data_IF_387682991162
#
_entry.id   IF_387682991162
#
_cell.length_a   1.000
_cell.length_b   1.000
_cell.length_c   1.000
_cell.angle_alpha   90.00
_cell.angle_beta   90.00
_cell.angle_gamma   90.00
#
_symmetry.space_group_name_H-M   'P 1'
#
loop_
_entity.id
_entity.type
_entity.pdbx_description
1 polymer ?
#
# COMPACT_ATOMS: atom_id res chain seq x y z
N UNK A 1 -13.33 7.81 -3.86
CA UNK A 1 -12.70 6.79 -4.58
C UNK A 1 -11.40 5.44 -3.82
N UNK A 2 -11.70 4.31 -4.07
CA UNK A 2 -11.00 3.65 -3.25
C UNK A 2 -10.35 2.64 -4.38
N UNK A 3 -8.54 2.59 -4.42
CA UNK A 3 -8.31 1.27 -4.84
C UNK A 3 -7.72 0.14 -4.01
N UNK A 4 -8.18 -0.58 -4.64
CA UNK A 4 -7.46 -1.99 -3.71
C UNK A 4 -6.58 -2.49 -4.46
N UNK A 5 -5.36 -3.04 -4.59
CA UNK A 5 -4.01 -4.33 -5.10
C UNK A 5 -4.86 -5.82 -4.35
N UNK A 6 -4.82 -6.65 -5.57
CA UNK A 6 -5.23 -7.80 -5.01
C UNK A 6 -4.34 -8.90 -6.50
N UNK A 7 -4.58 -9.90 -5.70
CA UNK A 7 -4.24 -10.82 -6.48
C UNK A 7 -5.65 -11.54 -7.06
N UNK A 8 -5.45 -11.91 -8.43
CA UNK A 8 -6.75 -12.17 -9.00
C UNK A 8 -7.67 -13.28 -8.10
N UNK A 9 -7.69 -14.21 -8.03
CA UNK A 9 -8.64 -14.98 -6.99
C UNK A 9 -8.94 -14.59 -5.54
N UNK A 10 -7.94 -13.70 -4.69
CA UNK A 10 -8.44 -12.68 -4.07
C UNK A 10 -9.46 -11.49 -4.30
N UNK A 11 -9.36 -10.75 -5.27
CA UNK A 11 -9.85 -9.88 -5.82
C UNK A 11 -11.26 -10.28 -6.55
N UNK A 12 -11.60 -11.79 -6.13
CA UNK A 12 -13.40 -12.44 -6.50
C UNK A 12 -13.79 -12.33 -5.42
N UNK A 13 -13.27 -12.79 -4.35
CA UNK A 13 -13.74 -12.82 -2.55
C UNK A 13 -13.76 -11.93 -2.44
N UNK A 14 -12.68 -10.41 -2.59
CA UNK A 14 -13.06 -9.39 -2.44
C UNK A 14 -14.51 -8.34 -2.93
N UNK A 15 -14.41 -8.98 -4.36
CA UNK A 15 -15.54 -8.32 -5.35
C UNK A 15 -16.35 -9.03 -4.60
N UNK A 16 -16.91 -9.92 -4.41
CA UNK A 16 -18.06 -10.73 -4.08
C UNK A 16 -18.59 -9.58 -2.16
N UNK A 17 -17.78 -9.92 -1.84
CA UNK A 17 -17.37 -9.73 -0.11
C UNK A 17 -18.40 -7.69 -0.36
N UNK A 18 -18.04 -7.12 -0.92
CA UNK A 18 -18.18 -5.54 -1.32
C UNK A 18 -19.49 -5.65 -1.84
N UNK A 19 -19.50 -6.16 -2.79
CA UNK A 19 -20.78 -6.10 -3.69
C UNK A 19 -22.44 -6.74 -2.92
N UNK A 20 -22.04 -7.10 -1.82
CA UNK A 20 -22.98 -7.98 -0.99
C UNK A 20 -23.36 -7.01 0.09
N UNK A 21 -21.98 -5.95 0.20
CA UNK A 21 -22.41 -5.05 1.15
C UNK A 21 -22.42 -3.39 0.19
N UNK A 22 -23.23 -3.83 -0.56
CA UNK A 22 -23.80 -2.37 -1.36
C UNK A 22 -22.25 -1.50 -1.97
N UNK A 23 -21.22 -2.13 -2.18
CA UNK A 23 -20.44 -1.00 -2.72
C UNK A 23 -20.33 -1.64 -4.28
N UNK A 24 -20.61 -0.77 -5.22
CA UNK A 24 -20.07 -0.75 -6.47
C UNK A 24 -18.43 -0.86 -6.78
N UNK A 25 -18.31 -2.60 -7.40
CA UNK A 25 -17.18 -2.69 -7.54
C UNK A 25 -16.89 -2.81 -9.37
N UNK A 26 -15.26 -1.64 -9.30
CA UNK A 26 -15.05 -2.22 -10.79
C UNK A 26 -13.62 -2.48 -10.85
N UNK A 27 -13.51 -3.83 -11.61
CA UNK A 27 -11.71 -3.86 -11.92
C UNK A 27 -11.08 -3.11 -13.09
N UNK A 28 -10.00 -2.99 -12.52
CA UNK A 28 -8.94 -2.67 -13.57
C UNK A 28 -8.27 -3.68 -14.29
N UNK A 29 -7.94 -3.37 -15.82
CA UNK A 29 -7.76 -2.05 -16.46
C UNK A 29 -8.63 -1.41 -17.06
N UNK A 30 -9.86 -2.13 -17.17
CA UNK A 30 -11.22 -2.27 -17.70
C UNK A 30 -11.83 -0.79 -17.40
N UNK A 31 -11.55 -0.48 -16.10
CA UNK A 31 -12.52 0.69 -15.64
C UNK A 31 -11.33 2.00 -14.97
N UNK A 32 -10.14 1.82 -15.86
CA UNK A 32 -9.45 2.88 -15.67
C UNK A 32 -10.11 4.22 -16.32
N UNK A 33 -10.60 4.60 -17.21
CA UNK A 33 -11.38 5.74 -17.81
C UNK A 33 -12.56 6.30 -16.71
N UNK A 34 -13.04 5.63 -15.86
CA UNK A 34 -13.89 5.57 -14.57
C UNK A 34 -13.35 6.32 -13.81
N UNK A 35 -12.20 5.46 -13.49
CA UNK A 35 -11.19 5.81 -12.01
C UNK A 35 -10.69 7.30 -12.47
N UNK A 36 -10.27 7.49 -13.34
CA UNK A 36 -9.38 8.57 -14.04
C UNK A 36 -10.28 9.81 -14.28
N UNK A 37 -11.47 9.41 -14.75
CA UNK A 37 -12.99 10.66 -14.26
C UNK A 37 -13.83 10.81 -13.22
N UNK A 38 -12.77 10.28 -11.63
CA UNK A 38 -13.21 10.61 -10.45
C UNK A 38 -14.30 9.57 -9.91
N UNK A 39 -14.96 9.07 -11.14
CA UNK A 39 -16.39 8.23 -10.63
C UNK A 39 -16.28 7.04 -9.39
N UNK A 40 -16.96 7.63 -8.34
CA UNK A 40 -16.82 7.09 -7.12
C UNK A 40 -17.54 5.57 -7.15
N UNK A 41 -16.55 4.71 -6.39
CA UNK A 41 -16.31 3.42 -6.56
C UNK A 41 -15.33 2.64 -5.42
N UNK A 42 -15.56 1.40 -5.90
CA UNK A 42 -14.14 0.45 -5.32
C UNK A 42 -13.41 0.20 -6.76
N UNK A 43 -12.27 0.28 -6.68
CA UNK A 43 -11.48 -0.09 -8.10
C UNK A 43 -10.30 -1.29 -7.05
N UNK A 44 -10.61 -2.29 -8.12
CA UNK A 44 -9.76 -3.72 -7.92
C UNK A 44 -8.57 -3.24 -9.04
N UNK A 45 -7.38 -3.20 -8.49
CA UNK A 45 -6.27 -3.69 -9.36
C UNK A 45 -5.41 -4.73 -9.16
N UNK A 46 -5.70 -6.04 -10.47
CA UNK A 46 -5.31 -7.33 -10.42
C UNK A 46 -3.88 -7.71 -10.54
N UNK A 47 -3.13 -6.78 -11.10
CA UNK A 47 -1.75 -6.90 -11.47
C UNK A 47 -0.96 -5.37 -11.19
N UNK A 48 0.48 -5.38 -11.24
CA UNK A 48 1.32 -4.47 -10.82
C UNK A 48 0.78 -3.13 -11.64
N UNK A 49 0.89 -3.58 -13.40
CA UNK A 49 0.80 -2.37 -14.63
C UNK A 49 -0.11 -1.92 -14.02
N UNK A 50 -1.56 -2.41 -14.42
CA UNK A 50 -2.94 -1.78 -13.61
C UNK A 50 -2.33 -0.76 -12.34
N UNK A 51 -2.15 -0.96 -11.28
CA UNK A 51 -2.34 -0.09 -10.41
C UNK A 51 -1.27 1.05 -10.82
N UNK A 52 0.17 0.44 -11.07
CA UNK A 52 0.98 1.36 -11.76
C UNK A 52 0.33 2.20 -12.85
N UNK A 53 -0.62 2.72 -13.96
CA UNK A 53 -1.39 3.23 -14.36
C UNK A 53 -2.30 4.20 -13.75
N UNK A 54 -3.43 3.21 -12.88
CA UNK A 54 -3.86 4.58 -12.12
C UNK A 54 -3.20 5.16 -11.32
N UNK A 55 -2.37 4.80 -10.87
CA UNK A 55 -1.16 5.89 -9.74
C UNK A 55 -0.41 6.87 -10.75
N UNK A 56 -0.19 6.70 -11.67
CA UNK A 56 0.38 7.66 -12.73
C UNK A 56 0.04 8.44 -12.81
N UNK A 57 -1.59 8.83 -13.09
CA UNK A 57 -2.23 10.15 -13.13
C UNK A 57 -2.63 10.56 -11.48
N UNK A 58 -2.55 10.47 -10.74
CA UNK A 58 -2.54 10.47 -9.49
C UNK A 58 -1.64 11.34 -8.81
N UNK A 59 -0.28 11.06 -9.49
CA UNK A 59 0.97 12.04 -9.34
C UNK A 59 0.72 13.87 -8.47
N UNK A 60 -0.18 14.16 -9.02
CA UNK A 60 -0.97 15.58 -9.11
C UNK A 60 -1.56 15.45 -7.76
N UNK A 61 -2.98 14.52 -7.96
CA UNK A 61 -3.23 14.52 -6.55
C UNK A 61 -3.21 13.52 -5.09
N UNK A 62 -1.36 13.02 -5.29
CA UNK A 62 -0.76 12.28 -4.38
C UNK A 62 -0.91 12.86 -2.93
N UNK A 63 -1.52 13.85 -2.32
CA UNK A 63 -1.39 14.61 -0.69
C UNK A 63 -2.10 13.86 -0.17
N UNK A 64 -3.07 13.13 -0.69
CA UNK A 64 -3.65 12.26 0.47
C UNK A 64 -4.08 10.73 -0.04
N UNK A 65 -3.61 9.74 -0.43
CA UNK A 65 -2.82 8.17 -0.86
C UNK A 65 -2.25 7.74 0.23
N UNK A 66 -3.16 6.36 0.56
CA UNK A 66 -2.57 5.30 1.80
C UNK A 66 -2.40 4.46 1.20
N UNK A 67 -1.22 3.45 1.15
CA UNK A 67 -0.80 1.92 0.81
C UNK A 67 -1.04 1.58 2.32
N UNK A 68 -2.12 0.27 1.90
CA UNK A 68 -2.02 -0.72 3.04
C UNK A 68 -1.79 -2.09 2.51
N UNK A 69 -0.90 -3.19 2.78
CA UNK A 69 -0.36 -4.10 2.34
C UNK A 69 0.02 -4.86 3.50
N UNK A 70 -0.85 -6.16 3.89
CA UNK A 70 -1.15 -6.58 5.03
C UNK A 70 0.00 -8.27 5.05
N UNK A 71 0.02 -8.73 5.31
CA UNK A 71 0.70 -9.96 5.79
C UNK A 71 1.01 -10.98 4.29
N UNK A 72 -0.17 -11.28 3.74
CA UNK A 72 -0.20 -11.64 2.30
C UNK A 72 0.79 -10.87 1.14
N UNK A 73 1.16 -9.84 1.01
CA UNK A 73 1.86 -8.93 0.45
C UNK A 73 3.78 -8.73 0.90
N UNK A 74 3.54 -8.69 2.22
CA UNK A 74 5.00 -9.37 2.72
C UNK A 74 5.50 -10.24 2.66
N UNK A 75 4.50 -11.39 2.64
CA UNK A 75 4.99 -13.10 2.34
C UNK A 75 5.01 -13.53 1.22
N UNK A 76 4.65 -12.90 0.56
CA UNK A 76 5.07 -13.18 -0.99
C UNK A 76 6.15 -13.32 -1.90
N UNK A 77 6.23 -14.07 -2.53
CA UNK A 77 7.80 -13.98 -3.54
C UNK A 77 8.04 -13.05 -4.02
N UNK A 78 9.44 -12.86 -3.55
CA UNK A 78 10.45 -11.74 -4.26
C UNK A 78 9.98 -11.01 -5.45
N UNK A 79 9.63 -11.47 -6.42
CA UNK A 79 9.20 -11.76 -7.76
C UNK A 79 7.86 -10.47 -7.77
N UNK A 80 7.21 -11.64 -6.95
CA UNK A 80 5.52 -11.07 -7.09
C UNK A 80 5.53 -9.28 -5.90
N UNK A 81 5.92 -9.18 -4.95
CA UNK A 81 6.23 -7.98 -4.58
C UNK A 81 6.89 -6.94 -4.67
N UNK A 82 8.50 -7.05 -5.23
CA UNK A 82 9.29 -6.06 -5.47
C UNK A 82 8.62 -5.15 -6.87
N UNK A 83 7.68 -5.59 -7.53
CA UNK A 83 7.05 -4.28 -8.57
C UNK A 83 6.21 -3.32 -7.85
N UNK A 84 5.60 -3.68 -6.92
CA UNK A 84 4.86 -2.80 -5.81
C UNK A 84 5.65 -2.12 -4.84
N UNK A 85 6.78 -2.37 -4.26
CA UNK A 85 7.97 -1.90 -3.47
C UNK A 85 8.19 -0.59 -4.60
N UNK A 86 8.52 -0.52 -5.94
CA UNK A 86 8.38 0.69 -6.93
C UNK A 86 7.45 1.46 -7.12
N UNK A 87 6.79 0.80 -6.59
CA UNK A 87 5.07 1.81 -6.49
C UNK A 87 4.83 2.58 -4.97
N UNK A 88 5.21 2.30 -4.00
CA UNK A 88 5.16 2.52 -2.61
C UNK A 88 5.50 4.16 -2.47
N UNK A 89 6.72 4.75 -2.88
CA UNK A 89 6.98 6.08 -3.15
C UNK A 89 5.68 6.94 -4.07
N UNK A 90 4.79 6.42 -4.82
CA UNK A 90 3.99 7.23 -4.90
C UNK A 90 2.95 7.47 -3.85
N UNK A 91 2.33 6.99 -3.04
CA UNK A 91 1.35 7.17 -2.02
C UNK A 91 1.83 8.23 -1.16
N UNK A 92 1.08 8.95 -0.37
CA UNK A 92 1.65 9.88 0.93
C UNK A 92 1.82 9.31 1.93
N UNK A 93 1.12 7.91 2.61
CA UNK A 93 1.38 7.29 3.52
C UNK A 93 1.39 6.06 2.64
N UNK A 94 2.00 4.57 3.95
CA UNK A 94 2.11 3.33 3.34
C UNK A 94 2.03 3.09 5.18
N UNK A 95 1.60 1.98 5.58
CA UNK A 95 1.51 0.61 5.96
C UNK A 95 1.61 -0.97 5.44
N UNK A 96 2.42 -1.30 6.33
CA UNK A 96 2.94 -2.73 5.95
C UNK A 96 2.93 -3.59 7.05
N UNK A 97 2.45 -4.43 6.89
CA UNK A 97 2.19 -5.81 8.05
C UNK A 97 2.80 -6.92 7.06
N UNK A 98 4.23 -7.57 8.53
CA UNK A 98 4.39 -8.34 8.11
C UNK A 98 5.39 -9.23 9.52
N UNK A 99 5.74 -10.19 9.00
CA UNK A 99 6.38 -11.11 10.36
C UNK A 99 8.24 -10.90 9.82
N UNK A 100 9.08 -11.10 10.57
CA UNK A 100 10.45 -11.41 10.45
C UNK A 100 10.93 -11.91 9.50
N UNK A 101 10.07 -13.15 9.43
CA UNK A 101 10.47 -14.63 8.15
C UNK A 101 8.87 -15.41 8.08
N UNK A 102 8.44 -15.62 6.86
CA UNK A 102 7.72 -16.20 6.85
C UNK A 102 7.96 -17.37 5.36
N UNK A 103 7.82 -18.67 5.64
CA UNK A 103 7.57 -19.55 4.33
C UNK A 103 9.40 -19.67 3.71
N UNK A 104 10.65 -19.19 5.11
CA UNK A 104 11.73 -19.25 4.35
C UNK A 104 12.22 -18.24 3.79
N UNK A 105 11.72 -17.09 3.56
CA UNK A 105 11.58 -15.68 3.05
C UNK A 105 12.04 -14.45 4.41
N UNK A 106 13.37 -14.00 4.21
CA UNK A 106 13.57 -12.56 5.07
C UNK A 106 12.49 -11.67 4.62
N UNK A 107 11.71 -10.81 5.35
CA UNK A 107 11.04 -9.96 5.35
C UNK A 107 11.66 -8.67 6.01
N UNK A 108 12.47 -8.64 7.03
CA UNK A 108 13.48 -7.28 7.16
C UNK A 108 14.65 -7.08 6.15
N UNK A 109 14.95 -8.04 5.25
CA UNK A 109 15.92 -7.38 4.27
C UNK A 109 14.57 -6.52 3.05
N UNK A 110 13.63 -7.00 2.35
CA UNK A 110 12.39 -6.61 1.92
C UNK A 110 12.38 -5.25 2.54
N UNK A 111 11.80 -4.82 3.64
CA UNK A 111 11.16 -3.67 4.56
C UNK A 111 12.49 -2.73 4.53
N UNK A 112 13.34 -3.00 4.43
CA UNK A 112 14.88 -1.96 4.87
C UNK A 112 14.55 -1.83 3.01
N UNK A 113 14.99 -2.15 2.70
CA UNK A 113 14.94 -1.76 0.80
C UNK A 113 14.05 -0.76 0.42
N UNK A 114 12.62 -1.47 1.06
CA UNK A 114 11.37 -0.92 0.78
C UNK A 114 11.34 0.89 1.33
N UNK A 115 11.92 0.89 2.75
CA UNK A 115 12.13 2.15 3.47
C UNK A 115 13.05 3.03 2.89
N UNK A 116 14.07 2.38 2.86
CA UNK A 116 15.33 3.16 2.04
C UNK A 116 14.70 3.96 0.65
N UNK A 117 14.05 3.67 -0.11
CA UNK A 117 13.53 3.93 -1.07
C UNK A 117 12.30 4.64 -0.97
N UNK A 118 11.78 4.29 -0.33
CA UNK A 118 10.67 5.62 0.58
C UNK A 118 11.11 6.88 1.10
N UNK A 119 11.74 6.81 1.78
CA UNK A 119 12.09 8.05 2.53
C UNK A 119 13.25 8.87 1.15
N UNK A 120 14.23 8.23 0.26
CA UNK A 120 14.45 8.68 -0.09
C UNK A 120 14.21 9.44 -1.66
N UNK A 121 12.82 8.58 -1.75
CA UNK A 121 12.04 9.57 -2.74
C UNK A 121 11.36 10.48 -2.42
N UNK A 122 10.90 10.17 -1.28
CA UNK A 122 10.03 11.81 -0.45
C UNK A 122 10.95 12.96 -0.43
N UNK A 123 12.20 12.80 0.01
CA UNK A 123 13.69 13.38 0.48
C UNK A 123 13.75 14.37 -0.98
N UNK A 124 13.87 13.43 -2.23
CA UNK A 124 14.09 14.18 -3.10
C UNK A 124 12.86 15.28 -3.40
N UNK A 125 11.91 15.10 -3.28
CA UNK A 125 10.56 15.99 -3.35
C UNK A 125 10.43 16.94 -2.21
N UNK A 126 11.37 16.91 -1.30
CA UNK A 126 11.42 17.58 -0.42
C UNK A 126 10.40 17.57 0.95
N UNK A 127 10.02 16.51 1.06
CA UNK A 127 9.01 16.36 2.11
C UNK A 127 9.22 15.52 3.08
N UNK A 128 9.00 16.02 4.49
CA UNK A 128 9.30 15.20 5.93
C UNK A 128 8.56 13.76 5.72
N UNK A 129 9.20 13.40 6.35
CA UNK A 129 8.91 11.90 6.55
C UNK A 129 8.94 11.41 8.03
N UNK A 130 7.81 11.15 8.63
CA UNK A 130 7.47 10.24 9.44
C UNK A 130 7.38 8.50 9.35
N UNK A 131 8.43 7.77 10.30
CA UNK A 131 8.17 6.51 9.73
C UNK A 131 9.04 5.47 10.96
N UNK A 132 8.12 4.75 11.47
CA UNK A 132 8.87 3.72 12.68
C UNK A 132 7.65 2.20 12.07
N UNK A 133 8.52 1.23 12.67
CA UNK A 133 7.96 -0.35 13.37
C UNK A 133 7.41 0.00 14.61
N UNK A 134 5.56 -0.65 14.37
CA UNK A 134 5.34 -0.86 15.70
C UNK A 134 5.30 -2.23 16.11
N UNK A 135 5.14 -3.10 16.72
CA UNK A 135 5.64 -3.97 16.94
C UNK A 135 3.99 -4.89 18.46
N UNK A 136 3.31 -5.05 18.12
CA UNK A 136 2.13 -5.59 19.21
C UNK A 136 2.77 -6.55 20.04
N UNK A 137 1.89 -5.88 21.20
CA UNK A 137 2.11 -6.54 22.75
C UNK A 137 2.08 -8.40 22.38
N UNK A 138 2.94 -8.69 23.05
CA UNK A 138 2.76 -10.85 23.16
C UNK A 138 1.80 -11.19 23.49
N UNK A 139 0.95 -10.74 24.15
CA UNK A 139 -0.65 -11.16 24.42
C UNK A 139 -1.50 -10.96 23.25
N UNK A 140 -0.89 -10.25 22.00
CA UNK A 140 -2.18 -10.33 21.29
C UNK A 140 -1.16 -10.89 19.71
N UNK A 141 0.04 -10.93 19.80
CA UNK A 141 0.91 -11.57 18.69
C UNK A 141 2.45 -10.86 18.54
N UNK A 142 3.24 -11.89 19.08
CA UNK A 142 4.87 -11.60 19.13
C UNK A 142 5.35 -11.54 17.65
N UNK A 143 4.61 -11.89 16.83
CA UNK A 143 5.06 -12.17 15.62
C UNK A 143 4.91 -10.92 14.98
N UNK A 144 3.97 -9.92 14.78
CA UNK A 144 3.06 -9.33 14.04
C UNK A 144 4.14 -8.10 14.38
N UNK A 145 4.28 -7.55 13.05
CA UNK A 145 5.22 -5.87 12.71
C UNK A 145 4.41 -5.07 11.72
N UNK A 146 4.46 -3.88 12.13
CA UNK A 146 3.98 -3.22 10.84
C UNK A 146 4.89 -1.88 10.88
N UNK A 147 4.90 -1.78 9.75
CA UNK A 147 5.65 -1.00 9.33
C UNK A 147 4.81 0.54 8.19
N UNK A 148 4.94 1.55 9.45
CA UNK A 148 4.35 2.73 9.22
C UNK A 148 5.15 4.02 8.83
N UNK A 149 4.26 4.36 7.23
CA UNK A 149 5.37 5.64 6.96
C UNK A 149 4.23 6.89 6.48
N UNK A 150 4.14 7.87 6.76
CA UNK A 150 3.45 9.21 6.36
C UNK A 150 4.42 10.18 5.70
N UNK A 151 4.16 10.86 4.72
CA UNK A 151 4.84 12.09 4.53
C UNK A 151 4.22 13.12 4.38
N UNK A 152 4.65 14.26 4.71
CA UNK A 152 3.87 15.30 4.39
C UNK A 152 4.51 16.96 4.25
N UNK A 153 3.96 17.93 3.94
CA UNK A 153 4.65 19.40 3.04
C UNK A 153 4.74 20.43 4.47
N UNK A 154 6.41 20.05 5.35
CA UNK A 154 6.78 20.68 6.45
C UNK A 154 5.89 21.41 7.17
N UNK A 155 4.02 21.63 7.54
CA UNK A 155 3.64 22.10 8.27
C UNK A 155 2.61 21.05 9.09
N UNK A 156 2.58 20.09 8.84
CA UNK A 156 1.80 18.86 9.39
C UNK A 156 2.83 18.23 10.16
N UNK A 157 3.17 18.65 11.54
CA UNK A 157 3.60 17.81 12.50
C UNK A 157 2.59 16.60 13.17
N UNK A 158 2.60 15.29 12.78
CA UNK A 158 1.43 14.62 12.98
C UNK A 158 2.25 13.74 14.63
N UNK A 159 1.52 14.40 15.67
CA UNK A 159 1.64 14.16 16.97
C UNK A 159 1.13 12.35 16.98
N UNK A 160 2.42 11.02 17.58
CA UNK A 160 1.79 9.69 17.49
C UNK A 160 1.71 9.98 19.18
N UNK A 161 0.43 9.94 19.90
CA UNK A 161 0.08 9.78 21.26
C UNK A 161 0.13 8.08 21.06
N UNK A 162 1.22 7.15 21.49
CA UNK A 162 1.23 5.64 22.02
C UNK A 162 0.74 5.34 23.08
#
# INVERSE_FOLDING_TARGET
>A
RYLIFDLPVFAQVQTFYLQAHGHEVRMLPQHLPDFLAGVQGVYIALDHHALGDALRVLEEESLRSCFIGMWSLAEAPRESRDPLRLLLPRFSSVMLGFHASWGGIDNDEFLKETREEFETNKSKRKLEVTSFILTLPAEISAKDRYWIATSSTGNSKVQVEL
#
